data_IF_854742021293
#
_entry.id   IF_854742021293
#
_cell.length_a   1.000
_cell.length_b   1.000
_cell.length_c   1.000
_cell.angle_alpha   90.00
_cell.angle_beta   90.00
_cell.angle_gamma   90.00
#
_symmetry.space_group_name_H-M   'P 1'
#
loop_
_entity.id
_entity.type
_entity.pdbx_description
1 polymer ?
2 water ?
#
# COMPACT_ATOMS: atom_id res chain seq x y z
N UNK A 14 13.35 3.83 -10.32
CA UNK A 14 12.97 2.99 -11.45
C UNK A 14 12.35 1.73 -10.91
N UNK A 15 13.15 0.87 -10.26
CA UNK A 15 12.59 -0.16 -9.40
C UNK A 15 11.76 0.47 -8.29
N UNK A 16 12.36 1.39 -7.53
CA UNK A 16 11.57 2.20 -6.62
C UNK A 16 10.44 2.90 -7.37
N UNK A 17 10.72 3.38 -8.59
CA UNK A 17 9.75 4.21 -9.30
C UNK A 17 8.56 3.40 -9.75
N UNK A 18 8.77 2.10 -9.97
CA UNK A 18 7.65 1.22 -10.27
C UNK A 18 6.72 1.09 -9.08
N UNK A 19 7.29 0.89 -7.90
CA UNK A 19 6.48 0.67 -6.71
C UNK A 19 5.81 1.98 -6.30
N UNK A 20 6.49 3.10 -6.48
CA UNK A 20 5.87 4.40 -6.28
C UNK A 20 4.66 4.60 -7.17
N UNK A 21 4.74 4.21 -8.44
CA UNK A 21 3.55 4.31 -9.28
C UNK A 21 2.42 3.41 -8.79
N UNK A 22 2.72 2.18 -8.38
CA UNK A 22 1.70 1.30 -7.81
C UNK A 22 1.04 2.00 -6.63
N UNK A 23 1.84 2.56 -5.74
CA UNK A 23 1.31 3.21 -4.56
C UNK A 23 0.51 4.45 -4.93
N UNK A 24 1.03 5.24 -5.88
CA UNK A 24 0.27 6.43 -6.30
C UNK A 24 -1.04 6.02 -6.96
N UNK A 25 -1.02 4.94 -7.77
CA UNK A 25 -2.24 4.51 -8.45
C UNK A 25 -3.28 4.08 -7.43
N UNK A 26 -2.84 3.32 -6.42
CA UNK A 26 -3.78 2.83 -5.41
C UNK A 26 -4.39 3.98 -4.67
N UNK A 27 -3.59 5.00 -4.38
CA UNK A 27 -4.10 6.21 -3.74
C UNK A 27 -5.15 6.90 -4.60
N UNK A 28 -4.86 7.08 -5.89
CA UNK A 28 -5.81 7.77 -6.75
C UNK A 28 -7.11 7.01 -6.85
N UNK A 29 -7.06 5.67 -6.72
CA UNK A 29 -8.30 4.92 -6.76
C UNK A 29 -9.08 5.04 -5.44
N UNK A 30 -8.38 5.00 -4.31
CA UNK A 30 -9.04 5.17 -3.01
C UNK A 30 -9.75 6.52 -2.94
N UNK A 31 -9.09 7.57 -3.41
CA UNK A 31 -9.66 8.91 -3.37
C UNK A 31 -10.59 9.19 -4.55
N UNK A 32 -10.72 8.25 -5.49
CA UNK A 32 -11.56 8.38 -6.68
C UNK A 32 -11.15 9.62 -7.49
N UNK A 33 -9.91 9.58 -7.98
CA UNK A 33 -9.27 10.70 -8.66
C UNK A 33 -8.93 10.24 -10.08
N UNK A 34 -9.21 11.05 -11.12
CA UNK A 34 -8.91 10.71 -12.51
C UNK A 34 -7.48 10.23 -12.77
N UNK A 38 -2.42 6.08 -21.05
CA UNK A 38 -3.26 6.48 -19.93
C UNK A 38 -3.83 5.32 -19.13
N UNK A 39 -4.36 5.62 -17.96
CA UNK A 39 -4.90 4.60 -17.10
C UNK A 39 -3.82 3.73 -16.47
N UNK A 40 -4.13 3.12 -15.33
CA UNK A 40 -3.12 2.28 -14.67
C UNK A 40 -2.79 1.07 -15.54
N UNK A 41 -1.67 0.42 -15.22
CA UNK A 41 -1.30 -0.79 -15.93
C UNK A 41 -2.17 -1.95 -15.48
N UNK A 42 -2.14 -3.04 -16.26
CA UNK A 42 -2.86 -4.24 -15.84
C UNK A 42 -2.39 -4.68 -14.47
N UNK A 43 -1.08 -4.66 -14.25
CA UNK A 43 -0.50 -4.98 -12.96
C UNK A 43 -1.17 -4.15 -11.86
N UNK A 44 -1.30 -2.84 -12.09
CA UNK A 44 -1.88 -1.97 -11.07
C UNK A 44 -3.34 -2.28 -10.83
N UNK A 45 -4.09 -2.52 -11.91
CA UNK A 45 -5.51 -2.78 -11.74
C UNK A 45 -5.74 -4.10 -11.03
N UNK A 46 -4.92 -5.12 -11.33
CA UNK A 46 -4.98 -6.38 -10.59
C UNK A 46 -4.69 -6.15 -9.11
N UNK A 47 -3.66 -5.35 -8.80
CA UNK A 47 -3.34 -5.10 -7.40
C UNK A 47 -4.47 -4.37 -6.69
N UNK A 48 -5.12 -3.42 -7.37
CA UNK A 48 -6.14 -2.60 -6.74
C UNK A 48 -7.35 -3.46 -6.40
N UNK A 49 -7.72 -4.39 -7.29
CA UNK A 49 -8.78 -5.33 -6.99
C UNK A 49 -8.51 -6.09 -5.71
N UNK A 50 -7.36 -6.76 -5.61
CA UNK A 50 -7.15 -7.64 -4.45
C UNK A 50 -6.90 -6.81 -3.21
N UNK A 51 -6.20 -5.69 -3.36
CA UNK A 51 -5.93 -4.86 -2.19
C UNK A 51 -7.20 -4.29 -1.60
N UNK A 52 -8.14 -3.84 -2.44
CA UNK A 52 -9.33 -3.24 -1.87
C UNK A 52 -10.18 -4.29 -1.14
N UNK A 53 -10.17 -5.53 -1.61
CA UNK A 53 -10.84 -6.59 -0.87
C UNK A 53 -10.22 -6.75 0.51
N UNK A 54 -8.89 -6.77 0.59
CA UNK A 54 -8.24 -6.94 1.88
C UNK A 54 -8.50 -5.72 2.76
N UNK A 55 -8.41 -4.52 2.18
CA UNK A 55 -8.67 -3.29 2.92
C UNK A 55 -10.03 -3.32 3.61
N UNK A 56 -11.06 -3.79 2.91
CA UNK A 56 -12.39 -3.82 3.51
C UNK A 56 -12.39 -4.62 4.80
N UNK A 57 -11.64 -5.72 4.82
CA UNK A 57 -11.61 -6.60 5.98
C UNK A 57 -10.72 -6.06 7.09
N UNK A 58 -9.59 -5.44 6.72
CA UNK A 58 -8.66 -4.92 7.71
C UNK A 58 -9.27 -3.75 8.47
N UNK A 59 -9.90 -2.83 7.74
CA UNK A 59 -10.58 -1.72 8.41
C UNK A 59 -11.69 -2.25 9.32
N UNK A 60 -12.31 -3.36 8.94
CA UNK A 60 -13.31 -4.01 9.79
C UNK A 60 -12.66 -4.46 11.10
N UNK A 61 -11.62 -5.28 10.99
CA UNK A 61 -10.96 -5.85 12.16
C UNK A 61 -10.25 -4.80 13.02
N UNK A 62 -10.26 -3.53 12.64
CA UNK A 62 -9.60 -2.51 13.45
C UNK A 62 -10.32 -1.16 13.36
N UNK A 66 -7.93 1.81 15.55
CA UNK A 66 -7.99 2.79 14.47
C UNK A 66 -8.84 4.01 14.87
N UNK A 67 -9.93 3.75 15.60
CA UNK A 67 -10.82 4.84 15.99
C UNK A 67 -10.14 5.77 17.00
N UNK A 68 -9.54 5.19 18.04
CA UNK A 68 -8.95 5.98 19.11
C UNK A 68 -7.65 6.66 18.72
N UNK A 69 -7.29 6.68 17.43
CA UNK A 69 -6.07 7.30 16.95
C UNK A 69 -6.43 8.25 15.81
N UNK A 70 -6.11 9.53 15.98
CA UNK A 70 -6.45 10.58 15.02
C UNK A 70 -5.26 10.84 14.12
N UNK A 71 -5.45 10.62 12.81
CA UNK A 71 -4.35 10.80 11.84
C UNK A 71 -4.37 12.27 11.45
N UNK A 72 -3.72 13.09 12.29
CA UNK A 72 -3.75 14.53 12.07
C UNK A 72 -2.69 14.99 11.09
N UNK A 73 -1.67 14.17 10.81
CA UNK A 73 -0.53 14.64 10.04
C UNK A 73 -0.03 13.52 9.16
N UNK A 74 0.61 13.90 8.05
CA UNK A 74 1.20 12.89 7.17
C UNK A 74 2.37 12.22 7.88
N UNK A 75 3.02 12.93 8.81
CA UNK A 75 4.03 12.29 9.63
C UNK A 75 3.41 11.31 10.62
N UNK A 76 2.13 11.52 10.97
CA UNK A 76 1.44 10.55 11.81
C UNK A 76 1.07 9.30 11.02
N UNK A 77 0.63 9.47 9.77
CA UNK A 77 0.30 8.32 8.94
C UNK A 77 1.55 7.54 8.57
N UNK A 78 2.67 8.23 8.39
CA UNK A 78 3.94 7.55 8.16
C UNK A 78 4.36 6.78 9.41
N UNK A 79 4.24 7.43 10.58
CA UNK A 79 4.50 6.74 11.83
C UNK A 79 3.55 5.57 12.04
N UNK A 80 2.26 5.76 11.73
CA UNK A 80 1.29 4.67 11.85
C UNK A 80 1.65 3.52 10.92
N UNK A 81 2.08 3.84 9.71
CA UNK A 81 2.37 2.82 8.72
C UNK A 81 3.53 1.92 9.15
N UNK A 82 4.60 2.53 9.64
CA UNK A 82 5.74 1.76 10.10
C UNK A 82 5.36 0.86 11.27
N UNK A 83 4.50 1.35 12.16
CA UNK A 83 4.10 0.57 13.32
C UNK A 83 3.32 -0.67 12.91
N UNK A 84 2.40 -0.52 11.95
CA UNK A 84 1.53 -1.64 11.59
C UNK A 84 2.26 -2.64 10.70
N UNK A 85 3.19 -2.17 9.87
CA UNK A 85 3.83 -3.04 8.89
C UNK A 85 5.06 -3.75 9.46
N UNK A 86 5.75 -3.14 10.41
CA UNK A 86 6.76 -3.88 11.15
C UNK A 86 6.14 -5.07 11.88
N UNK A 87 4.90 -4.93 12.34
CA UNK A 87 4.18 -6.04 12.94
C UNK A 87 3.66 -7.02 11.90
N UNK A 88 3.34 -6.53 10.70
CA UNK A 88 2.87 -7.42 9.64
C UNK A 88 3.97 -8.35 9.15
N UNK A 89 5.24 -8.01 9.37
CA UNK A 89 6.36 -8.80 8.88
C UNK A 89 7.28 -9.27 9.99
N UNK A 90 6.77 -9.37 11.23
CA UNK A 90 7.63 -9.63 12.38
C UNK A 90 8.39 -10.94 12.23
N UNK A 91 7.69 -12.01 11.87
CA UNK A 91 8.33 -13.31 11.68
C UNK A 91 9.29 -13.35 10.50
N UNK A 92 9.44 -12.25 9.75
CA UNK A 92 10.32 -12.25 8.60
C UNK A 92 9.87 -13.11 7.43
N UNK A 93 8.74 -13.81 7.54
CA UNK A 93 8.13 -14.48 6.40
C UNK A 93 7.43 -13.45 5.54
N UNK A 94 7.58 -13.56 4.22
CA UNK A 94 6.83 -12.69 3.33
C UNK A 94 6.33 -13.51 2.15
N UNK A 95 5.17 -13.09 1.65
CA UNK A 95 4.46 -13.69 0.52
C UNK A 95 3.65 -12.59 -0.13
N UNK A 96 3.00 -12.89 -1.26
CA UNK A 96 2.26 -11.84 -1.96
C UNK A 96 1.07 -11.36 -1.16
N UNK A 97 0.48 -12.24 -0.34
CA UNK A 97 -0.66 -11.81 0.46
C UNK A 97 -0.29 -10.70 1.44
N UNK A 98 0.87 -10.82 2.06
CA UNK A 98 1.33 -9.79 2.98
C UNK A 98 1.65 -8.50 2.24
N UNK A 99 2.26 -8.60 1.07
CA UNK A 99 2.60 -7.40 0.33
C UNK A 99 1.33 -6.69 -0.12
N UNK A 100 0.29 -7.44 -0.49
CA UNK A 100 -0.99 -6.81 -0.81
C UNK A 100 -1.55 -6.09 0.40
N UNK A 101 -1.30 -6.61 1.60
CA UNK A 101 -1.80 -5.93 2.80
C UNK A 101 -1.10 -4.59 3.01
N UNK A 102 0.08 -4.40 2.44
CA UNK A 102 0.73 -3.08 2.56
C UNK A 102 -0.11 -2.02 1.88
N UNK A 103 -0.54 -2.31 0.65
CA UNK A 103 -1.37 -1.35 -0.09
C UNK A 103 -2.73 -1.18 0.55
N UNK A 104 -3.32 -2.26 1.05
CA UNK A 104 -4.57 -2.12 1.78
C UNK A 104 -4.42 -1.16 2.95
N UNK A 105 -3.31 -1.23 3.67
CA UNK A 105 -3.17 -0.33 4.79
C UNK A 105 -2.89 1.10 4.35
N UNK A 106 -2.16 1.29 3.24
CA UNK A 106 -2.03 2.63 2.70
C UNK A 106 -3.40 3.24 2.40
N UNK A 107 -4.34 2.46 1.86
CA UNK A 107 -5.67 2.98 1.61
C UNK A 107 -6.40 3.37 2.89
N UNK A 108 -6.21 2.58 3.95
CA UNK A 108 -6.84 2.91 5.22
C UNK A 108 -6.31 4.23 5.75
N UNK A 109 -5.00 4.46 5.61
CA UNK A 109 -4.41 5.69 6.15
C UNK A 109 -4.81 6.91 5.34
N UNK A 110 -4.97 6.78 4.02
CA UNK A 110 -5.45 7.90 3.20
C UNK A 110 -6.84 8.33 3.66
N UNK A 111 -7.73 7.35 3.85
CA UNK A 111 -9.10 7.69 4.26
C UNK A 111 -9.10 8.40 5.60
N UNK A 112 -8.37 7.87 6.58
CA UNK A 112 -8.35 8.52 7.88
C UNK A 112 -7.57 9.83 7.83
N UNK A 113 -6.62 9.96 6.89
CA UNK A 113 -5.95 11.23 6.68
C UNK A 113 -6.91 12.25 6.07
N UNK A 114 -7.58 11.89 4.98
CA UNK A 114 -8.56 12.80 4.37
C UNK A 114 -9.54 13.35 5.39
N UNK A 115 -10.00 12.50 6.32
CA UNK A 115 -10.98 12.93 7.33
C UNK A 115 -10.34 13.78 8.43
N UNK A 116 -9.20 13.36 8.97
CA UNK A 116 -8.72 13.89 10.24
C UNK A 116 -7.50 14.79 10.10
N UNK A 117 -6.96 14.95 8.89
CA UNK A 117 -5.82 15.84 8.68
C UNK A 117 -6.15 17.25 9.15
N UNK A 118 -5.43 17.73 10.17
CA UNK A 118 -5.63 19.10 10.62
C UNK A 118 -4.74 19.97 9.74
N UNK A 119 -5.19 20.17 8.51
CA UNK A 119 -4.40 20.65 7.40
C UNK A 119 -5.37 20.77 6.24
N UNK A 120 -4.95 21.24 5.03
CA UNK A 120 -5.88 21.20 3.89
C UNK A 120 -6.74 19.93 3.78
N UNK A 124 0.32 15.95 -0.57
CA UNK A 124 0.52 14.85 0.37
C UNK A 124 0.31 13.49 -0.29
N UNK A 125 -0.31 13.49 -1.48
CA UNK A 125 -0.37 12.26 -2.26
C UNK A 125 1.01 11.71 -2.48
N UNK A 126 1.93 12.58 -2.91
CA UNK A 126 3.30 12.18 -3.16
C UNK A 126 3.98 11.67 -1.89
N UNK A 127 3.71 12.30 -0.74
CA UNK A 127 4.39 11.94 0.49
C UNK A 127 4.02 10.53 0.95
N UNK A 128 2.76 10.13 0.77
CA UNK A 128 2.32 8.79 1.18
C UNK A 128 2.85 7.74 0.23
N UNK A 129 2.65 7.93 -1.07
CA UNK A 129 3.26 7.01 -2.04
C UNK A 129 4.73 6.77 -1.73
N UNK A 130 5.42 7.79 -1.23
CA UNK A 130 6.87 7.63 -1.04
C UNK A 130 7.19 6.65 0.07
N UNK A 131 6.55 6.79 1.24
CA UNK A 131 6.99 5.96 2.35
C UNK A 131 6.39 4.57 2.28
N UNK A 132 5.35 4.40 1.46
CA UNK A 132 4.91 3.07 1.12
C UNK A 132 5.94 2.38 0.23
N UNK A 133 6.41 3.09 -0.82
CA UNK A 133 7.43 2.51 -1.69
C UNK A 133 8.74 2.27 -0.96
N UNK A 134 9.16 3.23 -0.11
CA UNK A 134 10.35 3.03 0.71
C UNK A 134 10.28 1.75 1.54
N UNK A 135 9.13 1.47 2.15
CA UNK A 135 9.02 0.25 2.94
C UNK A 135 9.13 -0.99 2.06
N UNK A 136 8.38 -1.00 0.96
CA UNK A 136 8.37 -2.16 0.08
C UNK A 136 9.75 -2.39 -0.51
N UNK A 137 10.37 -1.32 -1.02
CA UNK A 137 11.70 -1.43 -1.61
C UNK A 137 12.73 -1.91 -0.60
N UNK A 138 12.72 -1.32 0.60
CA UNK A 138 13.74 -1.61 1.61
C UNK A 138 13.48 -2.89 2.39
N UNK A 139 12.29 -3.49 2.26
CA UNK A 139 11.96 -4.68 3.04
C UNK A 139 11.53 -5.88 2.20
N UNK A 140 11.05 -5.69 0.96
CA UNK A 140 10.58 -6.82 0.17
C UNK A 140 11.16 -6.85 -1.23
N UNK A 141 12.01 -5.88 -1.60
CA UNK A 141 12.48 -5.80 -2.96
C UNK A 141 13.19 -7.05 -3.44
N UNK A 142 14.05 -7.62 -2.59
CA UNK A 142 14.78 -8.82 -2.98
C UNK A 142 13.85 -9.99 -3.16
N UNK A 143 12.91 -10.18 -2.24
CA UNK A 143 11.98 -11.30 -2.35
C UNK A 143 11.10 -11.15 -3.57
N UNK A 144 10.59 -9.95 -3.81
CA UNK A 144 9.74 -9.71 -4.97
C UNK A 144 10.47 -10.13 -6.24
N UNK A 145 11.74 -9.74 -6.36
CA UNK A 145 12.51 -10.11 -7.53
C UNK A 145 12.70 -11.62 -7.60
N UNK A 146 13.11 -12.22 -6.48
CA UNK A 146 13.42 -13.64 -6.48
C UNK A 146 12.19 -14.50 -6.76
N UNK A 147 10.99 -13.92 -6.61
CA UNK A 147 9.76 -14.67 -6.81
C UNK A 147 8.95 -14.18 -8.00
N UNK A 148 9.60 -13.56 -8.96
CA UNK A 148 8.98 -13.31 -10.25
C UNK A 148 8.74 -11.87 -10.55
N UNK A 149 8.91 -10.99 -9.58
CA UNK A 149 8.61 -9.59 -9.77
C UNK A 149 7.11 -9.38 -9.83
N UNK A 150 6.75 -8.15 -10.19
CA UNK A 150 5.35 -7.78 -10.25
C UNK A 150 4.66 -8.41 -11.46
N UNK A 151 5.36 -8.44 -12.60
CA UNK A 151 4.74 -8.88 -13.85
C UNK A 151 4.88 -10.39 -14.09
N UNK A 152 5.86 -11.05 -13.50
CA UNK A 152 5.97 -12.49 -13.63
C UNK A 152 5.73 -13.22 -12.31
N UNK A 153 5.54 -12.50 -11.21
CA UNK A 153 5.08 -13.19 -10.03
C UNK A 153 3.72 -12.78 -9.52
N UNK A 154 3.50 -11.48 -9.35
CA UNK A 154 2.25 -11.08 -8.72
C UNK A 154 1.11 -11.19 -9.72
N UNK A 155 1.29 -10.59 -10.89
CA UNK A 155 0.24 -10.62 -11.91
C UNK A 155 -0.11 -12.05 -12.28
N UNK A 156 0.91 -12.89 -12.53
CA UNK A 156 0.62 -14.27 -12.90
C UNK A 156 -0.17 -15.01 -11.82
N UNK A 157 -0.01 -14.62 -10.56
CA UNK A 157 -0.69 -15.33 -9.49
C UNK A 157 -2.10 -14.81 -9.27
N UNK A 158 -2.32 -13.50 -9.39
CA UNK A 158 -3.59 -12.90 -9.04
C UNK A 158 -4.44 -12.46 -10.22
N UNK A 159 -3.90 -12.44 -11.43
CA UNK A 159 -4.69 -12.04 -12.59
C UNK A 159 -5.81 -13.05 -12.86
N UNK A 160 -6.92 -12.59 -13.47
CA UNK A 160 -7.90 -13.57 -13.95
C UNK A 160 -7.26 -14.54 -14.93
#
# INVERSE_FOLDING_TARGET
MGHHHHHHSHMTDSEFGYIYRLAQDYLQSVLQIPQPGSGPSKTSRVLQNVAFSVQKEVEKNLKSCLDNVNVVSVDTARTLFNQVMEKEFEDGIINWGRIVTIFAFEGILIKKLLRQQIAPDVDTYKEISYFVAEFIMNNTGEWIRQNGGWENGFVKKFEPK
#
